data_IF_934887492061
#
_entry.id   IF_934887492061
#
_cell.length_a   1.000
_cell.length_b   1.000
_cell.length_c   1.000
_cell.angle_alpha   90.00
_cell.angle_beta   90.00
_cell.angle_gamma   90.00
#
_symmetry.space_group_name_H-M   'P 1'
#
loop_
_entity.id
_entity.type
_entity.pdbx_description
1 polymer ?
#
# COMPACT_ATOMS: atom_id res chain seq x y z
N UNK A 1 8.91 2.40 -23.30
CA UNK A 1 8.85 0.73 -23.14
C UNK A 1 8.76 2.00 -21.38
N UNK A 2 7.91 1.58 -20.30
CA UNK A 2 7.82 1.84 -18.70
C UNK A 2 9.12 1.17 -18.51
N UNK A 3 10.96 1.56 -17.73
CA UNK A 3 11.70 0.91 -17.61
C UNK A 3 11.00 0.83 -16.00
N UNK A 4 10.60 -0.81 -15.43
CA UNK A 4 10.30 -1.07 -14.55
C UNK A 4 11.63 -1.12 -13.05
N UNK A 5 11.08 -0.16 -12.44
CA UNK A 5 11.71 0.25 -11.74
C UNK A 5 12.25 -0.91 -10.35
N UNK A 6 11.66 -2.02 -10.16
CA UNK A 6 11.55 -3.00 -9.67
C UNK A 6 11.73 -4.25 -9.86
N UNK A 7 12.12 -4.96 -10.39
CA UNK A 7 11.79 -6.56 -11.28
C UNK A 7 11.50 -7.58 -10.48
N UNK A 8 10.50 -8.18 -10.10
CA UNK A 8 10.20 -9.80 -9.61
C UNK A 8 11.82 -10.29 -9.21
N UNK A 9 12.42 -10.08 -9.61
CA UNK A 9 13.84 -11.14 -9.26
C UNK A 9 14.72 -10.20 -8.69
N UNK A 10 14.44 -8.62 -7.98
CA UNK A 10 15.18 -7.98 -7.14
C UNK A 10 14.41 -8.06 -5.56
N UNK A 11 13.27 -8.96 -5.60
CA UNK A 11 12.83 -9.31 -4.27
C UNK A 11 13.44 -10.95 -3.45
N UNK A 12 13.65 -10.13 -2.38
CA UNK A 12 14.02 -12.09 -1.68
C UNK A 12 13.37 -11.74 -0.31
N UNK A 13 12.47 -12.78 -0.07
CA UNK A 13 12.17 -13.07 1.05
C UNK A 13 12.51 -14.08 2.18
N UNK A 14 12.50 -14.09 3.21
CA UNK A 14 13.34 -14.97 4.23
C UNK A 14 14.59 -14.89 4.22
N UNK A 15 15.29 -13.67 4.17
CA UNK A 15 16.97 -13.46 4.15
C UNK A 15 17.26 -13.70 5.51
N UNK A 16 18.34 -14.08 5.91
CA UNK A 16 18.91 -13.79 7.32
C UNK A 16 20.62 -12.77 6.89
N UNK A 17 20.45 -11.46 7.88
CA UNK A 17 21.52 -11.14 8.10
C UNK A 17 22.20 -10.97 9.65
N UNK A 18 23.77 -10.64 10.26
CA UNK A 18 23.81 -10.77 11.13
C UNK A 18 23.83 -9.58 11.55
N UNK A 19 24.20 -8.47 10.93
CA UNK A 19 24.01 -7.00 10.73
C UNK A 19 23.86 -6.14 9.64
N UNK A 20 23.90 -4.98 9.89
CA UNK A 20 22.94 -3.90 8.89
C UNK A 20 24.21 -4.02 7.70
N UNK A 21 25.45 -4.50 7.91
CA UNK A 21 26.54 -4.32 6.93
C UNK A 21 25.96 -5.51 5.69
N UNK A 22 25.71 -6.76 6.62
CA UNK A 22 25.40 -8.01 5.66
C UNK A 22 24.38 -7.62 4.54
N UNK A 23 23.21 -6.84 5.34
CA UNK A 23 21.34 -6.76 4.93
C UNK A 23 22.31 -5.43 3.45
N UNK A 24 22.52 -4.79 3.65
CA UNK A 24 23.23 -3.55 2.83
C UNK A 24 23.95 -4.37 1.33
N UNK A 25 24.63 -5.24 1.99
CA UNK A 25 25.63 -6.35 1.01
C UNK A 25 24.82 -6.98 0.15
N UNK A 26 23.49 -7.51 0.46
CA UNK A 26 22.40 -8.77 0.17
C UNK A 26 21.84 -7.70 -0.79
N UNK A 27 21.43 -6.83 -0.51
CA UNK A 27 20.63 -5.51 -1.33
C UNK A 27 21.39 -5.10 -2.75
N UNK A 28 22.61 -4.48 -1.84
CA UNK A 28 23.43 -3.94 -2.94
C UNK A 28 23.96 -5.00 -4.40
N UNK A 29 24.48 -6.11 -3.29
CA UNK A 29 24.58 -7.18 -5.15
C UNK A 29 23.50 -7.47 -5.35
N UNK A 30 22.12 -7.46 -5.58
CA UNK A 30 21.07 -7.33 -6.02
C UNK A 30 20.74 -6.34 -7.00
N UNK A 31 21.13 -5.27 -6.50
CA UNK A 31 21.06 -3.97 -7.54
C UNK A 31 22.43 -3.88 -8.56
N UNK A 32 23.43 -4.82 -8.25
CA UNK A 32 24.29 -5.05 -9.12
C UNK A 32 23.90 -6.19 -10.47
N UNK A 33 23.41 -7.35 -9.90
CA UNK A 33 22.71 -8.35 -10.73
C UNK A 33 21.30 -8.06 -11.97
N UNK A 34 20.60 -6.77 -11.04
CA UNK A 34 19.54 -6.09 -12.26
C UNK A 34 20.78 -5.10 -13.22
N UNK A 35 22.04 -5.23 -12.53
CA UNK A 35 22.32 -3.89 -13.68
C UNK A 35 22.46 -2.33 -13.43
N UNK A 36 21.45 -1.93 -12.76
CA UNK A 36 21.69 -0.84 -12.04
C UNK A 36 22.69 -0.44 -11.12
N UNK A 37 23.28 -1.02 -10.74
CA UNK A 37 25.14 -0.29 -10.07
C UNK A 37 26.02 -1.09 -10.66
N UNK A 38 27.27 -0.35 -10.26
CA UNK A 38 28.10 -1.13 -10.47
C UNK A 38 28.81 -1.96 -8.75
N UNK A 39 29.68 -2.83 -8.72
CA UNK A 39 29.74 -3.36 -7.83
C UNK A 39 30.66 -2.35 -6.48
N UNK A 40 31.65 -1.49 -7.18
CA UNK A 40 32.12 -0.13 -6.55
C UNK A 40 30.62 0.55 -5.69
N UNK A 41 29.91 0.63 -6.23
CA UNK A 41 28.52 1.26 -5.46
C UNK A 41 27.83 1.09 -3.98
N UNK A 42 28.37 -0.46 -4.08
CA UNK A 42 28.54 -1.57 -2.81
C UNK A 42 29.29 -0.97 -1.74
N UNK A 43 30.39 -0.85 -2.29
CA UNK A 43 31.52 -0.56 -1.15
C UNK A 43 31.13 0.67 -0.77
N UNK A 44 30.26 1.76 -1.57
CA UNK A 44 29.82 3.27 -1.45
C UNK A 44 29.42 3.55 -0.45
N UNK A 45 27.77 1.70 -0.56
CA UNK A 45 26.69 2.12 0.22
C UNK A 45 27.11 1.98 2.03
N UNK A 46 28.03 0.94 1.50
CA UNK A 46 28.74 0.60 3.56
C UNK A 46 29.14 1.95 3.84
N UNK A 47 30.32 2.34 3.21
CA UNK A 47 30.82 3.77 3.63
C UNK A 47 29.64 5.25 3.83
N UNK A 48 28.65 5.02 3.58
CA UNK A 48 27.67 6.53 3.60
C UNK A 48 26.35 5.80 4.93
N UNK A 49 26.77 5.00 5.07
CA UNK A 49 25.05 4.59 6.11
C UNK A 49 25.01 5.73 7.38
N UNK A 50 25.53 6.80 7.42
CA UNK A 50 25.51 8.48 7.64
C UNK A 50 24.99 9.72 7.42
N UNK A 51 25.12 9.44 5.46
CA UNK A 51 25.06 10.79 5.19
C UNK A 51 24.69 10.35 3.39
N UNK A 52 23.27 11.20 3.56
CA UNK A 52 22.41 10.97 1.68
C UNK A 52 23.74 11.42 0.93
N UNK A 53 23.72 10.40 0.18
CA UNK A 53 24.59 11.56 -1.08
C UNK A 53 23.87 10.79 -2.69
N UNK A 54 23.94 11.89 -3.77
CA UNK A 54 23.20 11.74 -4.52
C UNK A 54 24.83 11.26 -5.62
N UNK A 55 24.94 10.02 -5.83
CA UNK A 55 25.89 9.67 -6.82
C UNK A 55 25.12 8.35 -7.49
N UNK A 56 25.00 9.59 -8.90
CA UNK A 56 24.54 8.76 -10.30
C UNK A 56 25.17 7.73 -10.59
N UNK A 57 24.99 6.29 -9.95
CA UNK A 57 25.19 5.46 -10.66
C UNK A 57 24.79 5.45 -12.86
N UNK A 58 25.16 3.97 -13.46
CA UNK A 58 24.78 4.07 -14.85
C UNK A 58 23.90 4.72 -15.39
N UNK A 59 23.04 5.57 -14.45
CA UNK A 59 21.92 6.47 -14.94
C UNK A 59 20.77 5.64 -14.62
N UNK A 60 20.57 4.53 -14.80
CA UNK A 60 19.46 3.52 -14.10
C UNK A 60 18.99 3.45 -13.22
N UNK A 61 17.66 3.93 -12.99
CA UNK A 61 16.82 3.90 -11.66
C UNK A 61 16.53 2.33 -11.56
N UNK A 62 16.40 1.82 -10.16
CA UNK A 62 16.50 0.40 -9.39
C UNK A 62 15.98 0.67 -8.07
N UNK A 63 15.72 -0.22 -8.37
CA UNK A 63 14.55 -0.67 -6.29
C UNK A 63 15.16 -2.01 -6.05
N UNK A 64 15.61 -2.88 -5.11
CA UNK A 64 15.68 -4.10 -4.25
C UNK A 64 15.60 -3.95 -3.29
N UNK A 65 15.12 -4.96 -3.09
CA UNK A 65 14.01 -5.29 -1.44
C UNK A 65 14.57 -7.09 -0.80
N UNK A 66 15.23 -7.00 0.26
CA UNK A 66 15.41 -7.66 1.17
C UNK A 66 14.40 -7.89 2.55
N UNK A 67 13.49 -8.93 2.58
CA UNK A 67 12.77 -9.33 3.93
C UNK A 67 13.77 -9.99 4.88
N UNK A 68 13.81 -9.63 5.85
CA UNK A 68 14.45 -10.59 7.63
C UNK A 68 13.37 -10.74 8.42
N UNK A 69 12.68 -11.66 8.22
CA UNK A 69 11.32 -12.01 9.08
C UNK A 69 12.29 -11.90 10.82
N UNK A 70 13.45 -12.45 10.89
CA UNK A 70 14.20 -12.42 12.27
C UNK A 70 14.86 -11.31 12.60
N UNK A 71 14.55 -10.25 11.96
CA UNK A 71 14.88 -9.12 12.03
C UNK A 71 16.36 -8.80 11.76
N UNK A 72 17.25 -7.51 11.58
CA UNK A 72 18.25 -7.28 11.27
C UNK A 72 18.38 -6.04 12.35
N UNK A 73 20.18 -6.39 13.30
CA UNK A 73 20.68 -4.81 14.14
C UNK A 73 20.33 -3.49 13.17
N UNK A 74 19.43 -3.27 13.44
CA UNK A 74 19.51 -1.05 12.61
C UNK A 74 19.12 -0.40 13.63
N UNK A 75 19.84 -0.09 14.43
CA UNK A 75 19.74 0.86 15.74
C UNK A 75 18.97 -0.03 17.18
N UNK A 76 18.00 1.29 17.52
CA UNK A 76 17.21 0.54 18.51
C UNK A 76 16.35 -0.27 18.19
N UNK A 77 15.86 -0.26 17.02
CA UNK A 77 14.90 -1.60 16.44
C UNK A 77 15.54 -2.29 15.01
N UNK A 78 15.16 -3.32 15.40
CA UNK A 78 15.56 -4.39 14.21
C UNK A 78 14.80 -3.98 12.64
N UNK A 79 15.46 -3.91 12.13
CA UNK A 79 15.02 -3.77 10.49
C UNK A 79 14.29 -5.56 10.32
N UNK A 80 12.83 -5.19 9.57
CA UNK A 80 12.66 -6.59 9.15
C UNK A 80 12.44 -6.42 7.46
N UNK A 81 12.71 -4.92 6.94
CA UNK A 81 12.41 -4.98 5.36
C UNK A 81 13.81 -4.15 5.12
N UNK A 82 15.03 -4.54 4.33
CA UNK A 82 16.02 -3.34 3.85
C UNK A 82 15.71 -3.25 2.21
N UNK A 83 15.90 -1.95 2.02
CA UNK A 83 15.31 -1.40 0.41
C UNK A 83 16.84 -0.93 0.03
N UNK A 84 16.98 -1.26 -0.52
CA UNK A 84 18.28 -0.56 -1.56
C UNK A 84 17.33 -0.05 -2.54
N UNK A 85 17.85 1.37 -2.86
CA UNK A 85 17.75 2.21 -3.79
C UNK A 85 18.62 2.70 -4.78
N UNK A 86 18.76 2.65 -5.76
CA UNK A 86 19.48 3.66 -6.58
C UNK A 86 18.70 4.31 -7.44
N UNK A 87 18.76 5.68 -7.93
CA UNK A 87 17.89 6.37 -8.67
C UNK A 87 18.81 7.40 -9.23
N UNK A 88 18.39 8.18 -10.13
CA UNK A 88 18.99 9.82 -10.38
C UNK A 88 17.73 10.97 -9.60
N UNK A 89 18.19 11.48 -9.73
CA UNK A 89 17.78 13.44 -9.02
C UNK A 89 16.52 13.45 -8.96
N UNK A 90 15.95 13.42 -10.26
CA UNK A 90 14.00 13.39 -10.71
C UNK A 90 13.43 12.24 -10.21
N UNK A 91 13.67 11.05 -10.00
CA UNK A 91 12.81 9.98 -10.52
C UNK A 91 12.95 9.70 -8.91
N UNK A 92 13.76 10.33 -8.10
CA UNK A 92 13.73 9.64 -6.24
C UNK A 92 12.10 10.11 -5.75
N UNK A 93 12.17 11.07 -5.66
CA UNK A 93 10.72 11.18 -5.01
C UNK A 93 9.46 10.97 -4.79
N UNK A 94 8.86 10.27 -6.22
CA UNK A 94 8.24 9.57 -6.46
C UNK A 94 8.09 8.20 -5.77
N UNK A 95 9.23 7.56 -5.44
CA UNK A 95 9.83 6.52 -4.76
C UNK A 95 9.53 6.61 -3.66
N UNK A 96 10.53 7.91 -2.85
CA UNK A 96 10.38 7.67 -1.59
C UNK A 96 9.49 8.18 -0.91
N UNK A 97 8.06 9.24 -1.84
CA UNK A 97 6.77 9.35 -0.46
C UNK A 97 5.99 7.30 -1.32
N UNK A 98 6.07 6.96 -1.92
CA UNK A 98 5.43 5.33 -1.65
C UNK A 98 6.18 4.57 -0.58
N UNK A 99 7.90 4.41 -0.81
CA UNK A 99 8.42 3.96 0.76
C UNK A 99 7.85 4.53 1.94
N UNK A 100 7.62 5.94 1.93
CA UNK A 100 7.01 6.73 3.21
C UNK A 100 5.76 5.95 3.73
N UNK A 101 4.77 5.53 2.62
CA UNK A 101 3.26 5.40 3.22
C UNK A 101 3.28 3.82 3.38
N UNK A 102 3.94 2.93 2.50
CA UNK A 102 4.22 2.00 3.48
C UNK A 102 4.95 1.37 4.69
N UNK A 103 5.70 2.32 5.35
CA UNK A 103 6.44 2.75 5.99
C UNK A 103 5.88 2.85 7.19
N UNK A 104 4.36 3.89 6.80
CA UNK A 104 3.72 4.63 7.83
C UNK A 104 2.75 3.78 7.97
N UNK A 105 2.41 2.30 7.66
CA UNK A 105 1.08 1.71 7.91
C UNK A 105 2.24 0.46 8.63
N UNK A 106 1.98 0.56 9.88
CA UNK A 106 2.21 -0.67 10.51
C UNK A 106 1.92 -1.70 10.31
N UNK A 107 0.38 -2.50 9.69
CA UNK A 107 -0.60 -3.34 9.67
C UNK A 107 0.10 -4.07 8.04
N UNK A 108 0.62 -2.91 7.19
CA UNK A 108 1.55 -3.43 6.29
C UNK A 108 2.71 -3.75 6.29
N UNK A 109 3.40 -2.72 7.33
CA UNK A 109 4.94 -3.78 8.12
C UNK A 109 4.85 -4.61 7.96
N UNK A 110 3.57 -4.96 9.01
CA UNK A 110 3.58 -6.76 9.79
C UNK A 110 3.22 -7.35 8.74
N UNK A 111 2.56 -7.28 7.97
CA UNK A 111 2.53 -8.22 6.84
C UNK A 111 3.59 -8.65 5.91
N UNK A 112 4.18 -7.47 5.34
CA UNK A 112 5.49 -7.67 4.46
C UNK A 112 6.86 -7.77 4.81
N UNK A 113 6.73 -7.45 6.75
CA UNK A 113 7.99 -8.25 7.55
C UNK A 113 7.73 -9.86 7.65
N UNK A 114 6.80 -10.37 7.70
CA UNK A 114 6.41 -11.98 7.76
C UNK A 114 6.18 -12.58 6.63
N UNK A 115 5.62 -12.21 5.03
CA UNK A 115 5.18 -12.93 4.68
C UNK A 115 6.10 -13.80 3.81
N UNK A 116 5.45 -14.90 3.21
CA UNK A 116 6.55 -15.77 2.61
C UNK A 116 6.82 -15.52 0.80
N UNK A 117 5.31 -14.64 0.24
CA UNK A 117 5.27 -14.37 -0.97
C UNK A 117 6.16 -13.36 -1.61
N UNK A 118 7.25 -13.32 -2.46
CA UNK A 118 7.80 -12.46 -2.82
C UNK A 118 7.41 -11.58 -3.44
N UNK A 119 6.46 -12.14 -4.49
CA UNK A 119 5.13 -11.14 -5.61
C UNK A 119 4.51 -10.30 -4.52
N UNK A 120 4.07 -10.52 -3.22
CA UNK A 120 3.48 -9.49 -2.46
C UNK A 120 4.40 -8.45 -2.08
N UNK A 121 5.33 -8.53 -1.45
CA UNK A 121 6.90 -7.23 -1.54
C UNK A 121 6.86 -6.24 -2.80
N UNK A 122 6.61 -6.96 -3.72
CA UNK A 122 6.55 -6.81 -5.29
C UNK A 122 5.56 -5.38 -5.76
N UNK A 123 4.64 -6.24 -5.46
CA UNK A 123 3.07 -5.69 -5.46
C UNK A 123 2.95 -4.35 -4.75
N UNK A 124 3.12 -4.56 -3.51
CA UNK A 124 3.28 -3.40 -2.58
C UNK A 124 4.06 -2.27 -3.10
N UNK A 125 5.56 -2.32 -3.50
CA UNK A 125 5.50 -1.57 -3.77
C UNK A 125 5.92 -1.08 -5.62
N UNK A 126 5.58 -2.14 -6.14
CA UNK A 126 4.96 -1.64 -7.43
C UNK A 126 3.93 -0.93 -8.10
N UNK A 127 2.69 -1.18 -7.34
CA UNK A 127 1.50 -0.49 -7.47
C UNK A 127 1.74 0.97 -7.73
N UNK A 128 1.29 1.35 -8.52
CA UNK A 128 0.68 2.99 -8.34
C UNK A 128 -0.16 2.54 -8.21
N UNK A 129 -1.38 3.39 -7.10
CA UNK A 129 -2.57 3.14 -7.01
C UNK A 129 -3.55 2.69 -7.85
N UNK A 130 -3.22 2.90 -9.13
CA UNK A 130 -4.60 2.34 -10.45
C UNK A 130 -4.18 0.85 -10.26
N UNK A 131 -3.07 -0.23 -9.92
CA UNK A 131 -2.36 -1.22 -10.31
C UNK A 131 -2.53 -2.17 -8.81
N UNK A 132 -2.80 -1.91 -7.91
CA UNK A 132 -3.05 -2.63 -6.73
C UNK A 132 -4.01 -3.38 -7.05
N UNK A 133 -3.73 -4.85 -6.58
CA UNK A 133 -4.91 -5.93 -6.93
C UNK A 133 -5.64 -5.46 -5.84
N UNK A 134 -7.02 -5.03 -6.19
CA UNK A 134 -7.95 -5.21 -5.59
C UNK A 134 -8.01 -5.38 -4.03
N UNK A 135 -7.49 -4.94 -2.86
CA UNK A 135 -7.68 -4.92 -1.94
C UNK A 135 -9.31 -5.60 -1.38
N UNK A 136 -9.00 -6.73 -1.14
CA UNK A 136 -10.10 -7.71 -1.42
C UNK A 136 -11.59 -8.09 -2.31
N UNK A 137 -10.19 -8.97 -3.44
CA UNK A 137 -11.25 -9.63 -4.09
C UNK A 137 -11.63 -10.89 -3.34
N UNK A 138 -12.41 -10.85 -2.46
CA UNK A 138 -13.09 -11.82 -1.67
C UNK A 138 -14.17 -12.14 -2.52
N UNK A 139 -14.48 -13.18 -3.46
CA UNK A 139 -15.76 -13.66 -3.71
C UNK A 139 -16.31 -14.03 -2.31
N UNK A 140 -17.59 -13.72 -2.08
CA UNK A 140 -18.04 -13.13 -0.88
C UNK A 140 -18.08 -13.72 -0.11
N UNK A 141 -17.56 -13.75 0.98
CA UNK A 141 -17.53 -15.02 1.76
C UNK A 141 -18.49 -14.94 2.39
N UNK A 142 -18.95 -15.88 2.64
CA UNK A 142 -20.32 -16.83 3.01
C UNK A 142 -21.27 -15.48 4.32
N UNK A 143 -20.41 -14.98 4.87
CA UNK A 143 -20.98 -13.44 6.03
C UNK A 143 -20.97 -12.64 5.40
N UNK A 144 -20.56 -12.28 4.48
CA UNK A 144 -20.31 -10.70 3.83
C UNK A 144 -21.93 -10.29 3.06
N UNK A 145 -22.55 -8.80 4.08
CA UNK A 145 -23.56 -8.36 3.04
C UNK A 145 -23.19 -7.85 2.40
N UNK A 146 -23.84 -7.71 0.98
CA UNK A 146 -23.73 -7.07 0.01
C UNK A 146 -24.96 -6.33 -0.39
N UNK A 147 -25.23 -4.90 -0.25
CA UNK A 147 -26.22 -4.38 -0.68
C UNK A 147 -26.07 -3.42 -1.59
N UNK A 148 -26.38 -3.60 -3.07
CA UNK A 148 -26.58 -2.80 -4.38
C UNK A 148 -27.38 -1.25 -3.97
N UNK A 149 -26.51 -0.01 -4.22
CA UNK A 149 -27.22 1.09 -4.06
C UNK A 149 -26.85 2.08 -5.32
N UNK A 150 -28.33 3.13 -5.98
CA UNK A 150 -27.46 4.33 -6.25
C UNK A 150 -27.40 5.28 -5.75
N UNK A 151 -26.73 6.16 -6.06
CA UNK A 151 -26.58 7.36 -5.36
C UNK A 151 -27.71 8.05 -5.68
N UNK A 152 -28.59 8.01 -4.87
CA UNK A 152 -29.19 9.56 -5.08
C UNK A 152 -28.99 11.00 -4.42
N UNK A 153 -27.66 11.18 -3.83
CA UNK A 153 -27.30 12.30 -2.76
C UNK A 153 -26.83 13.19 -4.02
N UNK A 154 -27.98 14.00 -4.37
CA UNK A 154 -27.31 15.16 -5.73
C UNK A 154 -25.92 16.06 -5.54
N UNK A 155 -24.65 15.79 -4.14
CA UNK A 155 -23.50 16.14 -4.57
C UNK A 155 -22.81 15.15 -5.08
N UNK A 156 -23.42 13.87 -5.10
CA UNK A 156 -22.16 12.78 -5.44
C UNK A 156 -21.55 11.67 -3.62
N UNK A 157 -20.89 11.29 -4.14
CA UNK A 157 -19.27 10.75 -3.27
C UNK A 157 -18.53 11.78 -2.80
N UNK A 158 -18.96 12.81 -2.72
CA UNK A 158 -17.67 14.13 -2.27
C UNK A 158 -17.63 14.27 -0.87
N UNK A 159 -16.35 15.07 -0.23
CA UNK A 159 -15.73 15.09 0.84
C UNK A 159 -16.83 14.97 2.04
N UNK A 160 -18.26 15.86 1.84
CA UNK A 160 -19.42 15.96 2.50
C UNK A 160 -20.14 14.46 3.41
N UNK A 161 -20.68 14.10 2.32
CA UNK A 161 -20.95 12.50 2.34
C UNK A 161 -19.96 11.64 2.87
N UNK A 162 -18.98 11.67 1.96
CA UNK A 162 -17.90 10.95 2.91
C UNK A 162 -17.48 11.09 4.33
N UNK A 163 -16.96 12.04 4.91
CA UNK A 163 -17.66 12.48 6.22
C UNK A 163 -18.51 12.15 7.04
N UNK A 164 -19.51 12.21 6.70
CA UNK A 164 -20.60 11.38 7.48
C UNK A 164 -20.49 9.68 7.26
N UNK A 165 -20.60 9.58 5.92
CA UNK A 165 -20.39 7.96 5.96
C UNK A 165 -19.04 7.49 7.38
N UNK A 166 -18.36 8.05 7.48
CA UNK A 166 -17.11 7.86 8.13
C UNK A 166 -17.48 7.93 9.86
N UNK A 167 -18.34 9.06 10.02
CA UNK A 167 -18.20 9.54 11.27
C UNK A 167 -19.91 8.55 11.62
N UNK A 168 -20.61 8.12 10.71
CA UNK A 168 -21.63 6.96 10.91
C UNK A 168 -21.31 5.23 11.35
N UNK A 169 -20.31 5.35 10.42
CA UNK A 169 -19.42 3.55 10.29
C UNK A 169 -18.22 3.39 11.37
N UNK A 170 -18.01 4.33 12.45
CA UNK A 170 -17.49 4.73 13.62
C UNK A 170 -18.21 3.88 14.68
N UNK A 171 -19.34 3.84 14.81
CA UNK A 171 -20.30 3.63 15.59
C UNK A 171 -20.96 2.22 15.97
N UNK A 172 -20.04 1.33 14.61
CA UNK A 172 -20.80 -0.04 14.72
C UNK A 172 -18.96 -0.77 14.86
N UNK A 173 -19.16 -1.83 14.95
CA UNK A 173 -18.20 -2.93 14.90
C UNK A 173 -17.90 -3.68 13.78
N UNK A 174 -18.13 -3.37 12.63
CA UNK A 174 -18.36 -4.01 11.45
C UNK A 174 -17.73 -3.32 11.16
N UNK A 175 -16.56 -4.08 9.73
CA UNK A 175 -15.97 -3.77 8.51
C UNK A 175 -16.73 -3.20 7.57
N UNK A 176 -16.63 -1.80 6.61
CA UNK A 176 -17.28 -1.92 5.70
C UNK A 176 -17.12 -0.94 4.55
N UNK A 177 -17.28 -1.52 3.71
CA UNK A 177 -16.39 -1.38 1.91
C UNK A 177 -17.51 -0.83 1.37
N UNK A 178 -17.11 0.19 0.58
CA UNK A 178 -17.88 0.63 -0.39
C UNK A 178 -17.54 0.02 -1.98
N UNK A 179 -17.43 -0.27 -2.73
CA UNK A 179 -17.32 -0.78 -4.19
C UNK A 179 -18.14 -0.25 -5.58
N UNK A 180 -17.29 0.88 -5.97
CA UNK A 180 -17.84 1.64 -7.25
C UNK A 180 -16.82 1.49 -8.48
N UNK A 181 -17.79 1.33 -9.88
CA UNK A 181 -16.52 1.66 -10.49
C UNK A 181 -15.33 0.51 -10.79
N UNK A 182 -15.59 -0.69 -10.26
CA UNK A 182 -14.42 -1.65 -10.17
C UNK A 182 -13.73 -1.39 -8.95
N UNK A 183 -13.95 -0.87 -8.18
CA UNK A 183 -12.80 0.22 -6.84
C UNK A 183 -13.42 -0.28 -5.67
N UNK A 184 -12.85 -0.74 -4.69
CA UNK A 184 -13.17 -0.67 -3.48
C UNK A 184 -12.82 0.17 -2.25
N UNK A 185 -13.25 1.07 -1.81
CA UNK A 185 -12.76 1.82 -0.44
C UNK A 185 -13.40 1.32 0.86
N UNK A 186 -12.36 1.61 1.93
CA UNK A 186 -12.89 1.32 3.68
C UNK A 186 -13.79 2.54 3.67
N UNK A 187 -14.77 2.43 4.31
CA UNK A 187 -15.65 3.12 4.80
C UNK A 187 -15.30 3.92 6.11
N UNK A 188 -14.22 3.62 6.31
CA UNK A 188 -13.58 4.54 7.57
C UNK A 188 -12.68 5.42 7.39
N UNK A 189 -12.28 5.42 6.36
CA UNK A 189 -10.96 6.41 5.46
C UNK A 189 -11.77 7.29 4.59
N UNK A 190 -12.03 8.21 4.69
CA UNK A 190 -12.52 9.56 4.18
C UNK A 190 -11.51 10.09 3.21
N UNK A 191 -10.13 9.68 2.81
CA UNK A 191 -9.35 9.70 1.51
C UNK A 191 -9.72 8.49 0.28
N UNK A 192 -9.97 7.15 0.78
CA UNK A 192 -10.41 6.05 0.07
C UNK A 192 -11.48 6.43 -0.20
N UNK A 193 -12.40 6.74 0.09
CA UNK A 193 -13.78 7.32 0.04
C UNK A 193 -14.02 8.64 -1.49
N UNK A 194 -13.03 9.41 -1.18
CA UNK A 194 -13.03 10.42 -1.71
C UNK A 194 -12.20 9.93 -3.13
N UNK A 195 -11.01 9.01 -3.18
CA UNK A 195 -10.71 8.31 -4.16
C UNK A 195 -11.39 7.83 -5.14
N UNK A 196 -12.64 7.01 -4.51
CA UNK A 196 -13.63 6.15 -5.19
C UNK A 196 -14.23 6.81 -6.39
N UNK A 197 -14.84 8.04 -6.11
CA UNK A 197 -15.73 8.96 -7.03
C UNK A 197 -16.89 8.19 -6.88
N UNK A 198 -18.04 8.81 -7.15
CA UNK A 198 -19.34 8.62 -7.55
C UNK A 198 -20.42 9.60 -7.81
N UNK A 199 -20.84 9.65 -8.92
CA UNK A 199 -21.40 10.42 -9.56
C UNK A 199 -23.36 10.36 -8.92
N UNK A 200 -24.33 11.23 -9.10
CA UNK A 200 -25.53 11.14 -8.84
C UNK A 200 -25.98 9.98 -10.40
N UNK A 201 -26.77 8.96 -9.69
CA UNK A 201 -27.38 7.90 -10.35
C UNK A 201 -26.48 6.41 -10.81
N UNK A 202 -25.08 6.59 -9.94
CA UNK A 202 -23.95 5.93 -9.83
C UNK A 202 -24.72 4.51 -9.74
N UNK A 203 -24.24 3.46 -9.67
CA UNK A 203 -24.66 2.16 -9.20
C UNK A 203 -23.24 1.35 -8.47
N UNK A 204 -23.39 1.84 -7.06
CA UNK A 204 -22.12 1.20 -6.16
C UNK A 204 -22.71 -0.12 -5.04
N UNK A 205 -22.06 -0.68 -4.72
CA UNK A 205 -22.00 -1.65 -3.43
C UNK A 205 -21.48 -1.45 -2.49
N UNK A 206 -22.34 -1.84 -1.33
CA UNK A 206 -22.12 -1.24 0.11
C UNK A 206 -21.89 -2.60 0.72
N UNK A 207 -20.43 -3.43 1.25
CA UNK A 207 -19.77 -4.53 1.55
C UNK A 207 -20.23 -3.97 3.60
N UNK A 208 -20.50 -5.42 4.12
CA UNK A 208 -20.48 -5.17 5.31
C UNK A 208 -20.15 -6.67 5.92
N UNK A 209 -19.26 -6.78 7.03
CA UNK A 209 -19.19 -7.90 7.86
C UNK A 209 -18.87 -7.36 9.11
N UNK A 210 -19.59 -8.41 10.21
CA UNK A 210 -19.63 -8.13 11.37
C UNK A 210 -21.31 -8.55 12.24
N UNK A 211 -20.86 -8.36 13.52
CA UNK A 211 -22.21 -8.51 14.33
C UNK A 211 -23.47 -7.25 13.99
N UNK A 212 -23.09 -6.40 13.61
CA UNK A 212 -23.59 -5.30 13.36
C UNK A 212 -23.63 -4.22 11.93
N UNK A 213 -22.95 -5.60 11.28
CA UNK A 213 -23.33 -5.23 9.24
C UNK A 213 -25.00 -4.52 8.78
N UNK A 214 -25.78 -5.05 9.25
CA UNK A 214 -27.15 -4.81 8.76
C UNK A 214 -27.25 -2.69 9.10
N UNK A 215 -26.79 -2.57 10.42
CA UNK A 215 -26.92 -1.65 10.89
C UNK A 215 -25.85 -0.71 10.38
N UNK A 216 -24.80 -0.96 9.89
CA UNK A 216 -24.06 -0.21 9.63
C UNK A 216 -24.02 -0.14 7.94
N UNK A 217 -24.47 -0.90 7.49
CA UNK A 217 -24.59 -0.90 5.84
C UNK A 217 -25.88 -0.06 5.83
N UNK A 218 -26.95 -0.21 6.27
CA UNK A 218 -28.16 1.16 6.76
C UNK A 218 -27.99 2.20 7.11
N UNK A 219 -26.57 2.40 7.68
CA UNK A 219 -26.12 3.88 7.91
C UNK A 219 -25.72 4.13 6.81
N UNK A 220 -24.89 3.92 6.11
CA UNK A 220 -24.24 4.22 4.78
C UNK A 220 -25.35 4.27 4.02
N UNK A 221 -25.79 3.26 3.91
CA UNK A 221 -27.26 4.00 2.78
C UNK A 221 -27.35 4.90 2.70
N UNK A 222 -28.24 5.56 3.66
CA UNK A 222 -29.41 6.42 3.89
C UNK A 222 -27.98 7.61 3.57
N UNK A 223 -27.00 8.08 3.68
CA UNK A 223 -25.76 9.09 3.12
C UNK A 223 -26.07 8.86 1.68
N UNK A 224 -25.80 7.70 1.04
CA UNK A 224 -25.61 7.45 -0.40
C UNK A 224 -27.04 7.88 -1.17
N UNK A 225 -27.95 7.71 -0.22
CA UNK A 225 -29.43 8.27 -0.90
C UNK A 225 -29.98 9.98 -0.46
N UNK A 226 -29.26 9.99 0.33
CA UNK A 226 -29.49 11.58 0.82
C UNK A 226 -30.64 11.20 1.71
N UNK A 227 -30.71 10.60 2.31
CA UNK A 227 -31.78 10.58 3.32
C UNK A 227 -31.41 10.44 4.51
N UNK A 228 -30.92 11.34 4.85
CA UNK A 228 -29.74 12.35 5.95
C UNK A 228 -31.42 13.00 6.91
N UNK A 229 -32.05 12.52 7.78
CA UNK A 229 -32.73 13.12 8.14
C UNK A 229 -34.21 13.10 8.18
N UNK A 230 -34.81 12.46 8.49
CA UNK A 230 -36.47 13.13 9.45
C UNK A 230 -36.01 12.84 10.44
#
# INVERSE_FOLDING_TARGET
MATEVLSASAVVVGAVAKDRIEAIDLVGGMLVAEGCVTPDYVTEMREREGVVSTYLGNGITGLAVAQFPAGVPWGDEPARLVIGLAATSEEHIGILSRLANILGDEELCGRLGSTTDAAEIHRALTTDEEDAPPTNSHLPEADELVTPVTISNPAGLHARPASMIVDRVRAFEAEVQIEANGRRANARSITALLGLGGAVGDGVRVLARGPDAQGATAAVVAVLTGREGG
#
